data_IF_088512991623
#
_entry.id   IF_088512991623
#
_cell.length_a   1.000
_cell.length_b   1.000
_cell.length_c   1.000
_cell.angle_alpha   90.00
_cell.angle_beta   90.00
_cell.angle_gamma   90.00
#
_symmetry.space_group_name_H-M   'P 1'
#
loop_
_entity.id
_entity.type
_entity.pdbx_description
1 polymer ?
#
# COMPACT_ATOMS: atom_id res chain seq x y z
N UNK A 1 25.25 10.21 -30.82
CA UNK A 1 24.80 10.58 -29.97
C UNK A 1 24.18 9.67 -29.00
N UNK A 2 25.12 10.21 -27.65
CA UNK A 2 25.16 9.46 -26.63
C UNK A 2 24.26 10.17 -25.37
N UNK A 3 23.12 9.50 -25.25
CA UNK A 3 21.96 9.39 -23.73
C UNK A 3 22.83 9.88 -22.45
N UNK A 4 23.02 10.53 -21.92
CA UNK A 4 23.54 10.86 -21.11
C UNK A 4 22.80 10.74 -19.83
N UNK A 5 22.85 9.56 -18.98
CA UNK A 5 22.22 9.13 -17.91
C UNK A 5 22.38 10.33 -16.93
N UNK A 6 21.01 10.49 -16.98
CA UNK A 6 20.84 11.91 -15.94
C UNK A 6 20.86 11.45 -14.35
N UNK A 7 22.18 11.56 -13.90
CA UNK A 7 22.32 11.08 -12.54
C UNK A 7 21.19 11.87 -12.01
N UNK A 8 20.03 11.04 -11.37
CA UNK A 8 19.40 11.52 -10.25
C UNK A 8 19.91 12.40 -9.26
N UNK A 9 20.00 13.40 -9.00
CA UNK A 9 20.39 13.75 -7.91
C UNK A 9 19.86 13.66 -6.46
N UNK A 10 20.52 13.25 -5.10
CA UNK A 10 20.05 12.81 -4.00
C UNK A 10 18.49 13.29 -3.40
N UNK A 11 19.09 14.78 -3.79
CA UNK A 11 17.75 15.68 -3.31
C UNK A 11 16.65 15.12 -4.22
N UNK A 12 16.46 14.77 -5.55
CA UNK A 12 15.30 15.04 -6.26
C UNK A 12 14.59 13.59 -6.30
N UNK A 13 15.14 12.64 -5.30
CA UNK A 13 14.84 11.28 -4.97
C UNK A 13 14.00 11.08 -3.70
N UNK A 14 15.10 11.75 -2.43
CA UNK A 14 14.03 12.18 -1.38
C UNK A 14 12.62 13.19 -2.01
N UNK A 15 12.21 13.97 -2.01
CA UNK A 15 11.62 15.15 -2.87
C UNK A 15 10.45 13.96 -3.50
N UNK A 16 10.87 13.04 -4.27
CA UNK A 16 10.07 12.10 -5.18
C UNK A 16 9.45 10.92 -4.03
N UNK A 17 9.97 10.66 -3.22
CA UNK A 17 9.72 9.37 -2.25
C UNK A 17 8.71 10.69 -1.19
N UNK A 18 8.56 11.81 -1.00
CA UNK A 18 8.19 12.24 -0.02
C UNK A 18 7.14 12.92 -0.20
N UNK A 19 6.66 13.12 -1.21
CA UNK A 19 5.91 13.59 -2.18
C UNK A 19 4.17 12.63 -2.76
N UNK A 20 5.20 11.26 -2.35
CA UNK A 20 4.34 10.19 -2.69
C UNK A 20 3.46 9.38 -1.32
N UNK A 21 2.87 8.97 -2.20
CA UNK A 21 1.98 8.29 -0.72
C UNK A 21 2.45 7.03 -0.17
N UNK A 22 4.15 6.72 -0.18
CA UNK A 22 4.64 5.56 -0.04
C UNK A 22 5.30 6.23 1.34
N UNK A 23 5.59 7.62 1.49
CA UNK A 23 6.14 8.46 2.82
C UNK A 23 5.44 7.97 3.45
N UNK A 24 3.54 8.34 3.49
CA UNK A 24 2.58 7.88 4.60
C UNK A 24 2.48 6.73 4.79
N UNK A 25 3.14 5.57 3.99
CA UNK A 25 2.67 4.04 4.05
C UNK A 25 3.89 3.48 5.10
N UNK A 26 5.08 4.13 4.77
CA UNK A 26 6.64 3.31 5.01
C UNK A 26 6.57 3.23 6.54
N UNK A 27 6.28 3.94 7.52
CA UNK A 27 6.43 3.44 9.04
C UNK A 27 5.37 2.35 9.36
N UNK A 28 4.40 2.56 8.59
CA UNK A 28 3.37 1.15 8.81
C UNK A 28 3.96 -0.06 8.64
N UNK A 29 4.19 0.02 7.20
CA UNK A 29 4.92 -0.98 6.90
C UNK A 29 6.60 -1.92 7.96
N UNK A 30 7.36 -0.68 8.42
CA UNK A 30 8.45 -0.68 8.99
C UNK A 30 7.72 -1.40 10.47
N UNK A 31 6.58 -1.08 10.77
CA UNK A 31 5.92 -1.65 11.91
C UNK A 31 6.00 -3.09 11.76
N UNK A 32 5.36 -3.16 11.16
CA UNK A 32 4.43 -4.75 10.49
C UNK A 32 6.11 -5.97 10.42
N UNK A 33 6.90 -4.84 9.61
CA UNK A 33 8.24 -5.90 9.62
C UNK A 33 8.84 -6.24 10.96
N UNK A 34 8.69 -5.29 11.94
CA UNK A 34 9.39 -5.09 13.18
C UNK A 34 8.90 -6.08 14.40
N UNK A 35 7.49 -5.86 14.25
CA UNK A 35 6.82 -6.26 15.16
C UNK A 35 6.83 -7.93 15.28
N UNK A 36 7.11 -8.35 16.35
CA UNK A 36 7.34 -9.91 16.75
C UNK A 36 7.63 -10.12 18.71
N UNK A 37 7.72 -11.13 18.90
CA UNK A 37 7.70 -11.20 20.04
C UNK A 37 9.17 -10.99 20.70
N UNK A 38 8.61 -10.18 21.67
CA UNK A 38 9.56 -9.45 22.80
C UNK A 38 10.65 -8.22 21.66
N UNK A 39 9.57 -7.89 20.42
CA UNK A 39 10.05 -6.77 19.65
C UNK A 39 9.40 -5.53 19.37
N UNK A 40 8.16 -5.58 20.38
CA UNK A 40 7.26 -4.27 20.36
C UNK A 40 7.82 -2.79 20.48
N UNK A 41 8.43 -3.14 21.52
CA UNK A 41 9.07 -1.70 21.89
C UNK A 41 9.98 -0.87 20.49
N UNK A 42 10.60 -1.66 20.39
CA UNK A 42 11.47 -1.50 18.87
C UNK A 42 10.94 -1.33 17.61
N UNK A 43 10.13 -1.97 17.38
CA UNK A 43 9.02 -1.95 16.36
C UNK A 43 8.13 -0.43 16.14
N UNK A 44 7.82 -0.28 17.38
CA UNK A 44 7.01 1.00 17.80
C UNK A 44 7.91 2.40 17.72
N UNK A 45 9.24 2.45 18.10
CA UNK A 45 10.07 3.17 17.94
C UNK A 45 10.47 3.80 17.28
N UNK A 46 10.47 2.45 16.32
CA UNK A 46 11.14 2.73 14.95
C UNK A 46 10.05 3.16 14.31
N UNK A 47 8.81 3.03 14.19
CA UNK A 47 7.72 3.26 13.20
C UNK A 47 7.59 4.97 13.61
N UNK A 48 7.25 5.35 14.69
CA UNK A 48 6.96 6.68 15.34
C UNK A 48 8.50 7.96 15.33
N UNK A 49 10.14 7.15 15.39
CA UNK A 49 10.62 7.63 14.59
C UNK A 49 10.91 7.92 13.28
N UNK A 50 10.01 6.69 12.78
CA UNK A 50 10.17 6.84 10.95
C UNK A 50 9.31 7.91 10.40
N UNK A 51 7.61 8.02 11.08
CA UNK A 51 6.88 8.71 10.89
C UNK A 51 6.97 9.81 11.39
N UNK A 52 8.25 10.50 12.17
CA UNK A 52 8.96 12.24 12.84
C UNK A 52 9.14 12.37 11.75
N UNK A 53 10.32 11.67 11.13
CA UNK A 53 11.42 12.14 10.53
C UNK A 53 10.90 12.29 8.68
N UNK A 54 10.21 11.52 8.82
CA UNK A 54 9.73 11.64 7.64
C UNK A 54 8.60 13.12 7.08
N UNK A 55 7.54 13.39 8.62
CA UNK A 55 6.93 14.65 8.58
C UNK A 55 8.08 16.02 8.90
N UNK A 56 9.16 15.90 9.47
CA UNK A 56 9.99 16.67 9.82
C UNK A 56 10.83 17.29 8.24
N UNK A 57 11.54 16.42 7.83
CA UNK A 57 12.14 16.32 6.89
C UNK A 57 11.34 17.01 5.57
N UNK A 58 9.64 16.64 5.66
CA UNK A 58 8.87 16.57 4.47
C UNK A 58 8.66 18.36 4.66
N UNK A 59 8.44 18.84 6.07
CA UNK A 59 8.02 20.06 6.32
C UNK A 59 9.70 21.25 6.10
N UNK A 60 11.07 20.86 6.36
CA UNK A 60 11.72 21.20 5.62
C UNK A 60 11.80 21.56 4.40
N UNK A 61 11.36 20.85 3.67
CA UNK A 61 11.15 20.64 2.42
C UNK A 61 10.03 21.50 1.56
N UNK A 62 9.10 22.34 2.39
CA UNK A 62 7.93 22.86 2.29
C UNK A 62 6.88 22.21 1.18
N UNK A 63 7.39 20.21 1.49
CA UNK A 63 5.84 19.23 1.57
C UNK A 63 4.87 19.69 2.47
N UNK A 64 3.98 19.23 2.06
CA UNK A 64 2.86 19.04 2.46
C UNK A 64 2.61 18.04 3.56
N UNK A 65 2.41 18.10 4.61
CA UNK A 65 1.78 16.78 5.28
C UNK A 65 0.12 16.31 4.98
N UNK A 66 -0.17 15.21 4.75
CA UNK A 66 -1.37 14.61 4.80
C UNK A 66 -2.01 14.36 6.05
N UNK A 67 -3.06 13.55 5.84
CA UNK A 67 -4.02 13.28 7.18
C UNK A 67 -3.49 12.23 7.42
N UNK A 68 -2.99 11.11 6.51
CA UNK A 68 -2.42 9.82 7.03
C UNK A 68 -1.14 9.99 7.86
N UNK A 69 -0.33 10.89 7.39
CA UNK A 69 0.72 10.97 8.15
C UNK A 69 0.54 11.28 9.54
N UNK A 70 0.05 12.28 9.79
CA UNK A 70 -0.33 12.94 11.05
C UNK A 70 -1.61 12.10 11.88
N UNK A 71 -2.39 11.27 11.26
CA UNK A 71 -2.72 9.64 11.96
C UNK A 71 -1.89 9.03 11.79
N UNK A 72 -1.23 8.15 11.77
CA UNK A 72 0.23 7.28 11.74
C UNK A 72 0.70 7.74 12.48
N UNK A 73 1.13 9.11 12.80
CA UNK A 73 2.21 9.87 13.63
C UNK A 73 1.74 9.94 15.34
N UNK A 74 0.40 10.13 15.12
CA UNK A 74 -1.20 9.65 16.53
C UNK A 74 -1.00 8.55 16.80
N UNK A 75 -1.23 7.56 15.95
CA UNK A 75 -1.31 6.49 16.35
C UNK A 75 -0.42 5.56 16.83
N UNK A 76 1.52 6.14 16.33
CA UNK A 76 2.41 4.99 16.76
C UNK A 76 2.80 5.97 17.89
N UNK A 77 2.23 7.20 18.45
CA UNK A 77 2.77 7.75 19.81
C UNK A 77 1.76 6.92 21.18
N UNK A 78 0.71 7.20 20.16
CA UNK A 78 -0.79 6.63 21.25
C UNK A 78 0.11 4.74 21.76
N UNK A 79 0.31 4.13 20.57
CA UNK A 79 0.66 2.83 21.01
C UNK A 79 2.02 2.86 21.67
N UNK A 80 2.82 3.54 21.53
CA UNK A 80 4.21 4.04 21.98
C UNK A 80 4.00 4.37 23.84
N UNK A 81 2.85 5.27 23.83
CA UNK A 81 2.68 5.62 25.11
C UNK A 81 1.99 4.60 25.91
N UNK A 82 1.23 4.07 25.49
CA UNK A 82 0.31 2.83 25.88
C UNK A 82 1.67 1.79 26.52
N UNK A 83 2.45 1.53 25.55
CA UNK A 83 3.72 0.55 25.68
C UNK A 83 5.03 0.92 26.99
N UNK A 84 4.53 2.07 27.00
CA UNK A 84 5.51 2.54 28.77
C UNK A 84 4.72 2.66 29.95
N UNK A 85 3.53 2.48 29.82
CA UNK A 85 2.62 2.40 31.21
C UNK A 85 1.92 0.46 30.90
N UNK A 86 2.34 -0.10 30.02
CA UNK A 86 1.39 -1.19 30.24
C UNK A 86 1.75 -2.41 31.11
N UNK A 87 0.88 -2.94 31.43
CA UNK A 87 1.50 -4.49 32.28
C UNK A 87 2.05 -5.65 31.28
N UNK A 88 2.67 -6.57 31.39
CA UNK A 88 3.23 -7.31 30.96
C UNK A 88 2.01 -8.02 29.60
N UNK A 89 0.87 -8.21 30.28
CA UNK A 89 0.06 -8.85 30.31
C UNK A 89 -0.74 -7.94 28.75
N UNK A 90 -0.73 -6.62 28.76
CA UNK A 90 -1.18 -5.55 27.79
C UNK A 90 0.24 -5.20 26.88
N UNK A 91 1.03 -5.50 27.29
CA UNK A 91 2.24 -5.57 26.55
C UNK A 91 2.28 -6.87 25.46
N UNK A 92 1.95 -8.18 25.86
CA UNK A 92 1.89 -9.52 25.37
C UNK A 92 0.79 -9.03 24.16
N UNK A 93 -0.51 -8.59 24.91
CA UNK A 93 -1.73 -8.39 23.93
C UNK A 93 -1.04 -7.51 22.80
N UNK A 94 -0.52 -6.32 22.50
CA UNK A 94 0.32 -5.80 21.72
C UNK A 94 1.00 -6.45 20.62
N UNK A 95 1.29 -7.04 21.45
CA UNK A 95 2.55 -8.28 20.87
C UNK A 95 1.84 -9.11 19.57
N UNK A 96 0.47 -9.78 20.11
CA UNK A 96 -0.04 -10.44 19.16
C UNK A 96 -0.81 -10.24 18.29
N UNK A 97 -1.51 -8.60 18.67
CA UNK A 97 -3.06 -7.88 17.91
C UNK A 97 -2.16 -6.35 17.35
N UNK A 98 -1.24 -6.11 17.52
CA UNK A 98 -0.53 -4.94 17.11
C UNK A 98 -0.59 -5.10 15.52
N UNK A 99 -0.78 -5.69 14.94
CA UNK A 99 -0.93 -5.99 13.45
C UNK A 99 -2.08 -5.55 12.53
N UNK A 100 -3.07 -5.97 13.94
CA UNK A 100 -4.80 -6.22 13.84
C UNK A 100 -5.21 -4.88 13.97
N UNK A 101 -4.49 -4.25 15.12
CA UNK A 101 -5.09 -3.03 15.50
C UNK A 101 -4.30 -1.96 14.91
N UNK A 102 -3.56 -1.99 13.97
CA UNK A 102 -3.20 -1.37 12.62
C UNK A 102 -3.95 -1.05 11.47
N UNK A 103 -4.29 -2.60 10.69
CA UNK A 103 -5.27 -3.04 10.16
C UNK A 103 -6.29 -2.70 10.37
N UNK A 104 -7.10 -2.70 10.75
CA UNK A 104 -8.41 -2.25 11.61
C UNK A 104 -8.51 -0.54 11.77
N UNK A 105 -7.45 0.04 12.29
CA UNK A 105 -7.12 1.80 12.28
C UNK A 105 -7.16 2.00 11.29
N UNK A 106 -6.37 1.08 10.03
CA UNK A 106 -6.11 1.97 8.55
C UNK A 106 -7.51 1.86 8.42
N UNK A 107 -8.51 1.09 7.92
CA UNK A 107 -9.24 0.56 7.31
C UNK A 107 -10.83 1.26 7.94
N UNK A 108 -10.37 1.46 9.44
CA UNK A 108 -11.79 2.44 9.85
C UNK A 108 -11.31 4.13 9.32
N UNK A 109 -10.23 3.98 9.43
CA UNK A 109 -9.26 5.67 9.22
C UNK A 109 -10.00 5.90 7.38
N UNK A 110 -9.96 4.69 6.81
CA UNK A 110 -10.27 5.21 5.30
C UNK A 110 -11.96 5.08 5.21
N UNK A 111 -12.36 4.42 5.92
CA UNK A 111 -13.94 4.13 5.65
C UNK A 111 -14.34 5.76 6.49
N UNK A 112 -13.94 6.04 7.54
CA UNK A 112 -14.33 7.62 7.93
C UNK A 112 -14.32 8.46 7.13
N UNK A 113 -12.97 8.67 5.89
CA UNK A 113 -12.71 9.65 5.39
C UNK A 113 -13.88 10.00 4.41
N UNK A 114 -14.14 8.87 3.98
CA UNK A 114 -15.43 8.69 2.95
C UNK A 114 -16.55 9.03 3.19
N UNK A 115 -16.89 8.67 4.84
CA UNK A 115 -18.42 8.92 5.32
C UNK A 115 -18.49 10.36 5.47
N UNK A 116 -17.41 11.04 5.80
CA UNK A 116 -16.64 12.55 6.34
C UNK A 116 -17.22 13.14 4.64
N UNK A 117 -17.29 12.48 3.70
CA UNK A 117 -16.92 12.57 2.09
C UNK A 117 -15.73 13.58 2.20
N UNK A 118 -14.67 13.51 2.60
CA UNK A 118 -13.69 13.50 2.45
C UNK A 118 -12.14 12.48 2.06
N UNK A 119 -12.31 11.86 0.97
CA UNK A 119 -11.55 10.63 1.31
C UNK A 119 -10.07 11.08 1.18
N UNK A 120 -9.88 10.35 1.81
CA UNK A 120 -7.62 10.63 2.49
C UNK A 120 -7.34 10.79 1.30
N UNK A 121 -7.02 9.94 -0.16
CA UNK A 121 -6.42 10.35 -0.96
C UNK A 121 -6.84 11.24 -1.79
N UNK A 122 -7.91 11.85 -1.62
CA UNK A 122 -7.92 13.29 -2.62
C UNK A 122 -6.47 14.04 -1.74
N UNK A 123 -6.46 14.39 -0.75
CA UNK A 123 -5.34 15.24 -0.34
C UNK A 123 -4.01 14.63 -1.34
N UNK A 124 -3.18 13.64 -1.54
CA UNK A 124 -2.34 13.71 -2.41
C UNK A 124 -2.74 13.71 -3.79
N UNK A 125 -3.86 13.30 -4.31
CA UNK A 125 -4.29 13.72 -5.45
C UNK A 125 -4.35 15.45 -5.84
N UNK A 126 -4.21 15.59 -5.32
CA UNK A 126 -4.27 17.77 -5.28
C UNK A 126 -2.80 17.94 -5.49
N UNK A 127 -2.14 17.07 -4.65
CA UNK A 127 -0.32 17.29 -5.06
C UNK A 127 0.13 17.16 -6.25
N UNK A 128 -0.38 16.60 -7.02
CA UNK A 128 -0.09 15.79 -8.49
C UNK A 128 -1.11 16.72 -9.50
N UNK A 129 -2.16 16.97 -9.51
CA UNK A 129 -3.30 17.66 -10.20
C UNK A 129 -4.08 18.61 -10.21
N UNK A 130 -3.69 19.43 -11.39
CA UNK A 130 -4.14 20.49 -11.61
C UNK A 130 -5.15 21.14 -10.57
N UNK A 131 -5.41 22.42 -9.93
CA UNK A 131 -6.27 23.09 -9.43
C UNK A 131 -7.52 23.39 -10.17
N UNK A 132 -7.44 23.57 -11.15
CA UNK A 132 -8.57 23.39 -12.26
C UNK A 132 -9.81 22.09 -12.36
N UNK A 133 -9.19 20.98 -12.13
CA UNK A 133 -9.45 19.91 -11.89
C UNK A 133 -10.15 19.51 -10.57
N UNK A 134 -9.67 20.10 -9.61
CA UNK A 134 -9.99 19.99 -8.20
C UNK A 134 -11.74 19.22 -7.61
N UNK A 135 -12.21 20.57 -8.05
CA UNK A 135 -13.97 20.90 -8.04
C UNK A 135 -14.55 19.64 -9.23
N UNK A 136 -14.12 18.95 -10.27
CA UNK A 136 -14.88 18.10 -10.91
C UNK A 136 -15.32 16.85 -10.57
N UNK A 137 -16.61 16.54 -10.88
CA UNK A 137 -17.28 15.18 -10.26
C UNK A 137 -16.87 14.21 -10.80
N UNK A 138 -15.70 13.86 -11.72
CA UNK A 138 -14.82 12.98 -12.24
C UNK A 138 -13.80 13.01 -11.02
N UNK A 139 -12.88 14.06 -10.64
CA UNK A 139 -11.97 14.19 -9.68
C UNK A 139 -12.14 13.61 -8.35
N UNK A 140 -13.04 13.73 -7.92
CA UNK A 140 -14.03 13.27 -6.83
C UNK A 140 -14.47 11.79 -6.50
N UNK A 141 -14.64 11.22 -7.86
CA UNK A 141 -15.58 10.09 -8.51
C UNK A 141 -14.35 9.01 -8.25
N UNK A 142 -13.02 9.67 -8.89
CA UNK A 142 -12.13 8.78 -8.42
C UNK A 142 -11.30 8.59 -7.51
N UNK A 143 -11.07 9.96 -6.75
CA UNK A 143 -10.61 9.66 -5.28
C UNK A 143 -11.73 8.93 -4.20
N UNK A 144 -12.71 8.92 -4.53
CA UNK A 144 -13.91 7.93 -3.57
C UNK A 144 -13.44 6.29 -4.22
N UNK A 145 -13.55 6.29 -5.61
CA UNK A 145 -13.43 4.50 -5.62
C UNK A 145 -12.00 4.04 -4.97
N UNK A 146 -11.45 5.36 -5.21
CA UNK A 146 -9.77 4.83 -4.72
C UNK A 146 -9.40 4.68 -3.59
N UNK A 147 -10.09 5.70 -2.44
CA UNK A 147 -10.36 4.90 -1.33
C UNK A 147 -11.14 4.06 -0.65
N UNK A 148 -12.20 3.48 -1.36
CA UNK A 148 -12.79 2.34 -0.80
C UNK A 148 -12.14 1.18 -1.31
N UNK A 149 -10.80 1.24 -2.50
CA UNK A 149 -10.12 0.36 -2.65
C UNK A 149 -9.63 0.11 -1.79
N UNK A 150 -8.67 0.89 -0.89
CA UNK A 150 -8.09 1.36 -0.19
C UNK A 150 -8.55 0.66 1.63
N UNK A 151 -9.04 1.13 1.41
CA UNK A 151 -10.53 0.58 2.43
C UNK A 151 -10.72 -0.60 2.67
N UNK A 152 -11.26 -1.56 1.55
CA UNK A 152 -11.72 -2.49 1.48
C UNK A 152 -10.17 -3.57 1.42
N UNK A 153 -9.01 -3.57 1.00
CA UNK A 153 -7.86 -3.93 1.12
C UNK A 153 -7.10 -3.66 3.00
N UNK A 154 -7.57 -2.61 3.01
CA UNK A 154 -6.98 -2.70 5.12
C UNK A 154 -7.96 -3.80 5.39
N UNK A 155 -9.34 -3.73 5.50
CA UNK A 155 -10.74 -4.54 5.93
C UNK A 155 -10.36 -6.08 5.41
N UNK A 156 -10.04 -6.43 4.31
CA UNK A 156 -9.63 -7.86 4.25
C UNK A 156 -8.34 -8.35 5.15
N UNK A 157 -7.34 -7.26 5.17
CA UNK A 157 -5.42 -7.50 5.76
C UNK A 157 -6.39 -7.66 7.36
N UNK A 158 -7.08 -6.94 8.02
CA UNK A 158 -7.69 -7.35 9.24
C UNK A 158 -8.46 -8.02 9.17
N UNK A 159 -9.37 -8.52 8.46
CA UNK A 159 -10.17 -10.02 8.81
C UNK A 159 -9.21 -11.40 8.51
N UNK A 160 -8.12 -11.39 7.50
CA UNK A 160 -7.23 -12.04 7.15
C UNK A 160 -6.14 -11.94 8.55
N UNK A 161 -5.44 -11.50 8.87
CA UNK A 161 -5.03 -11.45 10.34
C UNK A 161 -5.88 -11.72 11.41
N UNK A 162 -7.41 -11.48 11.32
CA UNK A 162 -8.18 -12.06 12.36
C UNK A 162 -8.41 -13.53 11.99
N UNK A 163 -8.30 -13.95 10.99
CA UNK A 163 -8.55 -15.90 10.90
C UNK A 163 -7.49 -16.23 11.66
N UNK A 164 -6.19 -15.63 11.10
CA UNK A 164 -4.12 -16.02 11.54
C UNK A 164 -4.85 -16.39 13.30
N UNK A 165 -4.98 -14.91 13.64
CA UNK A 165 -4.76 -15.17 15.34
C UNK A 165 -5.60 -15.65 15.70
N UNK A 166 -7.17 -15.74 15.63
CA UNK A 166 -7.89 -16.13 16.07
C UNK A 166 -8.70 -17.29 15.96
N UNK A 167 -8.16 -17.90 14.64
CA UNK A 167 -8.39 -19.70 13.98
C UNK A 167 -7.60 -20.23 13.81
N UNK A 168 -6.42 -19.60 13.62
CA UNK A 168 -5.18 -20.20 13.50
C UNK A 168 -4.33 -20.51 14.97
N UNK A 169 -4.65 -19.57 15.71
CA UNK A 169 -3.75 -19.36 16.98
C UNK A 169 -2.02 -19.04 16.47
N UNK A 170 -2.02 -18.26 15.29
CA UNK A 170 -0.62 -18.17 14.93
C UNK A 170 -0.41 -16.67 14.18
N UNK A 171 0.09 -15.71 15.01
CA UNK A 171 -0.23 -14.38 14.17
C UNK A 171 1.02 -14.26 13.45
N UNK A 172 1.83 -14.70 12.96
CA UNK A 172 3.57 -15.06 12.26
C UNK A 172 3.02 -15.81 10.93
N UNK A 173 1.28 -16.26 11.06
CA UNK A 173 1.38 -17.39 10.02
C UNK A 173 1.53 -16.65 8.49
N UNK A 174 2.35 -17.63 7.52
CA UNK A 174 2.89 -16.64 6.23
C UNK A 174 1.68 -16.45 5.44
N UNK A 175 0.47 -17.33 5.04
CA UNK A 175 -0.39 -16.77 4.70
C UNK A 175 -1.01 -15.26 5.13
N UNK A 176 -1.76 -15.59 6.02
CA UNK A 176 -2.72 -14.65 6.90
C UNK A 176 -1.95 -13.71 7.84
N UNK A 177 -0.93 -13.96 8.05
CA UNK A 177 0.06 -12.67 8.84
C UNK A 177 0.24 -12.17 7.48
N UNK A 178 0.81 -12.11 6.46
CA UNK A 178 2.09 -11.63 5.22
C UNK A 178 0.76 -11.92 4.03
N UNK A 179 1.55 -12.94 3.43
CA UNK A 179 0.94 -13.24 1.67
C UNK A 179 -0.49 -12.33 1.75
N UNK A 180 -1.44 -12.59 2.39
CA UNK A 180 -2.73 -11.98 1.73
C UNK A 180 -2.64 -10.40 2.03
N UNK A 181 -2.39 -10.24 3.25
CA UNK A 181 -2.49 -8.88 3.41
C UNK A 181 -1.68 -8.15 2.54
N UNK A 182 -0.38 -8.17 2.41
CA UNK A 182 0.23 -7.84 0.70
C UNK A 182 -0.23 -7.98 -0.78
N UNK A 183 -0.81 -9.08 -0.65
CA UNK A 183 -1.82 -9.17 -1.86
C UNK A 183 -2.55 -7.82 -1.72
N UNK A 184 -3.31 -7.95 -0.76
CA UNK A 184 -4.29 -6.99 -0.95
C UNK A 184 -4.22 -5.36 -1.09
N UNK A 185 -2.56 -5.20 -0.54
CA UNK A 185 -2.08 -3.93 -0.44
C UNK A 185 -1.96 -3.25 -1.76
N UNK A 186 -1.07 -4.63 -2.66
CA UNK A 186 -0.49 -4.39 -4.03
C UNK A 186 -1.81 -4.50 -4.68
N UNK A 187 -2.76 -5.24 -4.74
CA UNK A 187 -4.14 -5.00 -4.89
C UNK A 187 -4.34 -3.32 -5.71
N UNK A 188 -4.16 -2.67 -3.80
CA UNK A 188 -4.82 -1.16 -4.10
C UNK A 188 -4.01 0.00 -4.69
N UNK A 189 -2.29 -0.78 -4.42
CA UNK A 189 -1.55 -0.10 -5.15
C UNK A 189 -1.33 0.03 -6.43
N UNK A 190 -1.92 -1.13 -7.37
CA UNK A 190 -2.00 -1.30 -8.56
C UNK A 190 -3.53 -0.27 -9.00
N UNK A 191 -4.09 -0.98 -8.77
CA UNK A 191 -5.40 -0.31 -8.93
C UNK A 191 -5.42 1.61 -8.98
N UNK A 192 -4.66 1.74 -8.01
CA UNK A 192 -4.70 3.12 -7.64
C UNK A 192 -3.86 4.10 -8.81
N UNK A 193 -3.05 3.53 -9.57
CA UNK A 193 -2.29 3.79 -10.85
C UNK A 193 -3.31 3.43 -11.71
N UNK A 194 -4.07 2.36 -12.03
CA UNK A 194 -4.48 2.35 -13.13
C UNK A 194 -5.84 3.10 -13.22
N UNK A 195 -6.41 3.52 -12.32
CA UNK A 195 -7.85 3.46 -12.37
C UNK A 195 -8.44 5.15 -12.84
N UNK A 196 -6.81 6.28 -12.49
CA UNK A 196 -7.43 7.45 -12.76
C UNK A 196 -7.34 7.18 -14.67
N UNK A 197 -6.51 6.58 -14.94
CA UNK A 197 -6.39 6.91 -16.07
C UNK A 197 -7.57 6.05 -17.35
N UNK A 198 -7.69 5.07 -16.61
CA UNK A 198 -9.14 4.32 -17.05
C UNK A 198 -10.17 5.10 -16.47
N UNK A 199 -10.43 5.74 -15.73
CA UNK A 199 -11.58 6.51 -15.79
C UNK A 199 -11.45 7.60 -16.35
N UNK A 200 -10.58 8.71 -16.73
CA UNK A 200 -10.28 9.66 -17.72
C UNK A 200 -10.89 9.00 -18.99
N UNK A 201 -10.17 8.32 -19.73
CA UNK A 201 -10.36 8.06 -20.93
C UNK A 201 -11.64 7.65 -21.03
N UNK A 202 -12.42 6.51 -20.24
CA UNK A 202 -13.60 6.40 -20.64
C UNK A 202 -15.02 7.86 -20.36
N UNK A 203 -14.21 8.33 -19.52
CA UNK A 203 -15.33 9.66 -19.73
C UNK A 203 -15.00 10.90 -20.99
N UNK A 204 -13.87 10.98 -21.48
CA UNK A 204 -13.22 11.17 -23.12
C UNK A 204 -14.21 10.75 -23.76
N UNK A 205 -14.04 9.40 -24.25
CA UNK A 205 -15.04 8.58 -24.46
C UNK A 205 -16.67 8.92 -24.84
N UNK A 206 -16.93 9.32 -23.33
CA UNK A 206 -18.42 9.38 -23.26
C UNK A 206 -18.84 10.32 -24.02
N UNK A 207 -17.65 11.46 -24.20
CA UNK A 207 -17.76 12.82 -24.59
C UNK A 207 -17.44 13.17 -26.09
N UNK A 208 -17.37 11.62 -26.66
CA UNK A 208 -16.81 12.06 -27.82
C UNK A 208 -15.30 12.18 -28.63
N UNK A 209 -14.93 12.47 -27.59
CA UNK A 209 -13.25 12.67 -27.74
C UNK A 209 -12.83 11.15 -27.85
N UNK A 210 -11.49 11.28 -28.73
CA UNK A 210 -10.59 9.74 -28.83
C UNK A 210 -10.32 9.65 -28.09
N UNK A 211 -9.84 8.87 -26.72
CA UNK A 211 -9.26 7.81 -26.14
C UNK A 211 -8.90 6.79 -26.55
N UNK A 212 -8.16 6.43 -26.03
CA UNK A 212 -7.41 4.73 -26.11
C UNK A 212 -7.90 4.13 -24.14
N UNK A 213 -8.55 3.54 -24.04
CA UNK A 213 -9.26 2.50 -22.89
C UNK A 213 -7.88 1.78 -22.46
N UNK A 214 -7.29 1.59 -21.40
CA UNK A 214 -6.04 1.14 -20.40
C UNK A 214 -6.56 -0.09 -20.28
N UNK A 215 -6.38 -1.38 -20.58
CA UNK A 215 -6.48 -2.78 -20.42
C UNK A 215 -6.67 -2.86 -19.16
N UNK A 216 -8.17 -4.10 -18.75
CA UNK A 216 -8.08 -3.89 -17.34
C UNK A 216 -7.47 -4.83 -17.02
N UNK A 217 -6.43 -5.97 -17.96
CA UNK A 217 -5.41 -6.61 -17.24
C UNK A 217 -3.95 -6.60 -16.65
N UNK A 218 -4.48 -4.78 -16.86
CA UNK A 218 -2.86 -4.09 -16.04
C UNK A 218 -2.89 -4.28 -14.85
N UNK A 219 -4.49 -4.27 -14.36
CA UNK A 219 -4.26 -4.41 -12.69
C UNK A 219 -3.89 -5.76 -12.20
N UNK A 220 -3.69 -6.32 -13.19
CA UNK A 220 -2.52 -7.68 -12.69
C UNK A 220 -1.60 -8.04 -12.98
N UNK A 221 -1.31 -6.88 -13.49
CA UNK A 221 0.64 -6.70 -14.03
C UNK A 221 1.60 -7.05 -12.36
N UNK A 222 1.46 -7.13 -11.12
CA UNK A 222 1.72 -7.03 -10.22
C UNK A 222 1.68 -8.44 -9.81
N UNK A 223 0.93 -9.24 -10.30
CA UNK A 223 0.35 -10.63 -9.62
C UNK A 223 1.09 -11.56 -9.93
N UNK A 224 1.95 -12.26 -11.19
CA UNK A 224 2.88 -13.00 -11.54
C UNK A 224 4.09 -13.00 -10.92
N UNK A 225 4.64 -11.62 -10.74
CA UNK A 225 6.48 -11.06 -9.66
C UNK A 225 5.62 -11.72 -8.40
N UNK A 226 4.02 -11.09 -7.67
CA UNK A 226 3.88 -11.54 -6.59
C UNK A 226 4.28 -13.15 -6.31
N UNK A 227 3.55 -13.81 -7.02
CA UNK A 227 3.27 -15.28 -6.77
C UNK A 227 4.73 -15.90 -7.17
N UNK A 228 5.47 -15.62 -8.02
CA UNK A 228 6.73 -16.29 -7.99
C UNK A 228 8.09 -15.68 -6.72
N UNK A 229 7.59 -14.62 -6.29
CA UNK A 229 8.46 -14.11 -5.00
C UNK A 229 8.28 -14.87 -3.97
N UNK A 230 6.56 -15.26 -3.78
CA UNK A 230 6.14 -15.77 -2.48
C UNK A 230 6.41 -17.36 -2.75
N UNK A 231 6.76 -17.77 -3.36
CA UNK A 231 6.93 -19.04 -3.71
C UNK A 231 8.43 -19.03 -3.84
N UNK A 232 8.82 -18.63 -3.50
CA UNK A 232 10.98 -18.08 -3.10
C UNK A 232 11.00 -18.17 -1.40
N UNK A 233 10.25 -17.36 -1.08
CA UNK A 233 10.55 -16.35 0.03
C UNK A 233 10.28 -17.55 1.42
N UNK A 234 8.30 -18.01 0.08
CA UNK A 234 8.19 -19.49 1.52
C UNK A 234 9.20 -20.45 1.32
N UNK A 235 9.38 -20.86 0.46
CA UNK A 235 11.17 -22.04 0.62
C UNK A 235 12.33 -21.55 1.48
N UNK A 236 12.57 -20.58 1.39
CA UNK A 236 13.68 -19.95 1.77
C UNK A 236 13.33 -19.75 3.43
N UNK A 237 12.18 -19.25 3.67
CA UNK A 237 11.52 -19.85 5.08
C UNK A 237 11.14 -20.77 5.74
N UNK A 238 10.95 -21.77 5.03
CA UNK A 238 10.74 -23.36 5.54
C UNK A 238 9.28 -23.14 5.88
N UNK A 239 7.90 -22.23 5.27
CA UNK A 239 6.75 -21.76 5.61
C UNK A 239 5.79 -22.74 5.02
N UNK A 240 6.18 -23.21 3.27
CA UNK A 240 5.76 -24.03 2.27
C UNK A 240 6.14 -25.15 1.94
N UNK A 241 5.89 -26.35 2.20
CA UNK A 241 6.21 -27.15 1.24
C UNK A 241 6.96 -27.11 -0.35
N UNK A 242 8.32 -27.75 -0.58
CA UNK A 242 8.94 -27.64 -1.87
C UNK A 242 8.20 -27.80 -3.03
N UNK A 243 7.24 -28.64 -2.92
CA UNK A 243 6.34 -28.88 -3.99
C UNK A 243 6.00 -27.76 -4.35
N UNK A 244 5.19 -27.11 -3.29
CA UNK A 244 3.82 -25.90 -3.26
C UNK A 244 4.58 -24.72 -4.04
N UNK A 245 6.24 -24.47 -3.26
CA UNK A 245 6.59 -23.65 -3.66
C UNK A 245 7.37 -23.37 -5.06
N UNK A 246 7.69 -24.29 -5.69
CA UNK A 246 8.14 -24.89 -6.94
C UNK A 246 6.60 -24.68 -7.95
N UNK A 247 5.67 -25.07 -7.32
CA UNK A 247 4.39 -24.76 -8.25
C UNK A 247 4.00 -23.38 -8.24
N UNK A 248 4.17 -22.53 -7.13
CA UNK A 248 3.59 -21.29 -7.33
C UNK A 248 4.59 -20.65 -8.00
N UNK A 249 6.31 -20.50 -7.99
CA UNK A 249 7.08 -20.42 -9.17
C UNK A 249 6.82 -20.61 -10.47
N UNK A 250 6.42 -21.83 -11.06
CA UNK A 250 5.74 -22.38 -12.66
C UNK A 250 4.33 -20.94 -12.96
N UNK A 251 3.45 -21.40 -11.27
CA UNK A 251 2.27 -21.08 -12.10
C UNK A 251 2.49 -19.17 -12.38
N UNK A 252 3.30 -18.35 -11.52
CA UNK A 252 3.37 -17.10 -11.45
C UNK A 252 4.37 -17.29 -12.85
N UNK A 253 5.47 -17.29 -13.31
CA UNK A 253 6.25 -17.89 -14.87
C UNK A 253 5.26 -17.74 -16.10
N UNK A 254 3.96 -18.62 -15.82
CA UNK A 254 3.23 -19.10 -16.81
C UNK A 254 2.49 -17.61 -16.63
N UNK A 255 1.64 -17.64 -15.61
CA UNK A 255 0.76 -16.16 -15.83
C UNK A 255 1.56 -14.63 -16.61
N UNK A 256 2.64 -14.89 -15.67
CA UNK A 256 3.77 -13.41 -16.56
C UNK A 256 3.66 -13.83 -17.91
N UNK A 257 3.82 -14.79 -18.56
CA UNK A 257 4.18 -14.98 -20.45
C UNK A 257 2.53 -14.59 -20.90
N UNK A 258 1.32 -15.35 -20.22
CA UNK A 258 0.01 -14.87 -20.78
C UNK A 258 -0.36 -13.96 -20.58
N UNK A 259 0.18 -12.90 -19.53
CA UNK A 259 -0.34 -11.18 -19.37
C UNK A 259 0.16 -10.69 -20.51
N UNK A 260 1.58 -11.14 -20.83
CA UNK A 260 2.17 -10.26 -21.34
C UNK A 260 1.88 -10.46 -23.20
N UNK A 261 1.43 -11.36 -23.10
CA UNK A 261 0.56 -11.82 -24.88
C UNK A 261 -0.80 -10.80 -24.46
N UNK A 262 -2.11 -10.57 -23.67
CA UNK A 262 -2.90 -10.18 -23.37
C UNK A 262 -3.08 -8.37 -23.13
N UNK A 263 -0.97 -7.87 -23.16
CA UNK A 263 -1.10 -6.57 -22.92
C UNK A 263 -0.44 -6.34 -24.35
N UNK A 264 -0.65 -6.17 -25.09
CA UNK A 264 0.35 -5.46 -26.97
C UNK A 264 0.87 -4.28 -26.25
N UNK A 265 2.53 -3.85 -26.40
CA UNK A 265 2.78 -3.09 -26.21
C UNK A 265 2.18 -2.09 -27.65
N UNK A 266 1.58 -0.79 -27.48
CA UNK A 266 1.53 0.12 -28.68
C UNK A 266 2.86 -0.03 -29.54
N UNK A 267 2.91 -0.13 -30.79
CA UNK A 267 3.81 -0.46 -31.74
C UNK A 267 4.41 1.22 -32.09
N UNK A 268 5.74 1.54 -31.51
CA UNK A 268 6.66 2.66 -31.84
C UNK A 268 5.59 3.24 -33.36
N UNK A 269 5.39 4.22 -33.35
CA UNK A 269 5.06 4.79 -34.61
C UNK A 269 6.18 5.28 -35.44
N UNK A 270 5.96 4.44 -36.49
CA UNK A 270 7.66 4.66 -37.54
C UNK A 270 7.95 5.67 -37.91
#
# INVERSE_FOLDING_TARGET
MTQTAQRRSPGTVIDGFLKSPFAGIAPWVLLSILSGPGRFQVAVTAALGLSLLVMLVGLGRGIKVHLLEVFGAVFFATVALVGLYATDNVIRFLELWAGELTNISLAAFAWLTLLVRKPFTMAYAKDTTPQEYWTSPLFRRINDVITVAWASAFTFAAVAGFIGDFVLHDAGNFWTGWILQLAALFCAVSFTEFYPDYATAKFDLANGEPAQVPSIVRILDWLPTFVIVTGIVGMVTDSIDSGLGVALIVVGSVAAGVLAKLSPTPTPSA
#
